data_IF_509470148992
#
_entry.id   IF_509470148992
#
_cell.length_a   1.000
_cell.length_b   1.000
_cell.length_c   1.000
_cell.angle_alpha   90.00
_cell.angle_beta   90.00
_cell.angle_gamma   90.00
#
_symmetry.space_group_name_H-M   'P 1'
#
loop_
_entity.id
_entity.type
_entity.pdbx_description
1 polymer ?
#
# COMPACT_ATOMS: atom_id res chain seq x y z
N UNK A 1 7.89 8.92 17.90
CA UNK A 1 7.13 7.16 17.75
C UNK A 1 5.43 8.09 17.89
N UNK A 2 5.07 8.77 18.96
CA UNK A 2 3.75 9.04 19.51
C UNK A 2 3.29 10.16 17.95
N UNK A 3 4.03 10.68 16.90
CA UNK A 3 3.57 11.15 16.15
C UNK A 3 3.48 10.27 14.72
N UNK A 4 3.88 9.38 14.75
CA UNK A 4 3.66 8.54 13.41
C UNK A 4 2.32 7.53 13.97
N UNK A 5 2.13 7.54 15.06
CA UNK A 5 0.77 6.96 15.71
C UNK A 5 -0.51 7.84 15.10
N UNK A 6 -0.14 8.72 15.40
CA UNK A 6 -1.33 9.67 15.25
C UNK A 6 -1.69 9.47 13.95
N UNK A 7 -0.71 9.49 13.14
CA UNK A 7 -0.30 9.44 11.76
C UNK A 7 -1.92 8.23 11.28
N UNK A 8 -0.94 6.99 11.56
CA UNK A 8 -2.00 5.76 11.61
C UNK A 8 -3.46 5.81 12.08
N UNK A 9 -3.33 6.36 12.76
CA UNK A 9 -4.96 6.71 13.47
C UNK A 9 -5.52 7.71 12.54
N UNK A 10 -5.30 8.87 11.89
CA UNK A 10 -5.89 9.52 11.15
C UNK A 10 -6.24 8.91 10.32
N UNK A 11 -5.27 8.88 9.70
CA UNK A 11 -5.57 7.77 8.23
C UNK A 11 -6.47 6.30 8.06
N UNK A 12 -6.23 5.42 9.41
CA UNK A 12 -7.48 4.46 9.84
C UNK A 12 -8.62 5.25 9.73
N UNK A 13 -9.00 6.41 10.41
CA UNK A 13 -9.89 6.88 10.34
C UNK A 13 -10.72 7.46 9.28
N UNK A 14 -9.97 8.16 8.66
CA UNK A 14 -10.27 8.60 7.29
C UNK A 14 -11.11 7.71 6.64
N UNK A 15 -10.40 6.19 6.24
CA UNK A 15 -10.60 4.73 5.62
C UNK A 15 -11.97 4.20 6.06
N UNK A 16 -12.49 4.24 7.15
CA UNK A 16 -13.55 3.72 8.08
C UNK A 16 -14.51 4.87 7.81
N UNK A 17 -13.89 5.81 7.29
CA UNK A 17 -15.67 7.13 7.33
C UNK A 17 -16.15 7.58 6.20
N UNK A 18 -14.80 7.80 5.10
CA UNK A 18 -14.93 7.60 3.76
C UNK A 18 -15.34 6.73 2.48
N UNK A 19 -16.16 6.80 1.87
CA UNK A 19 -16.51 5.54 0.77
C UNK A 19 -15.23 5.07 0.17
N UNK A 20 -15.26 4.08 0.27
CA UNK A 20 -14.28 3.12 -0.60
C UNK A 20 -14.57 3.47 -1.90
N UNK A 21 -13.24 4.15 -2.95
CA UNK A 21 -12.84 4.00 -4.26
C UNK A 21 -13.47 3.05 -4.85
N UNK A 22 -14.37 3.52 -5.90
CA UNK A 22 -15.27 2.44 -6.95
C UNK A 22 -14.69 1.18 -7.14
N UNK A 23 -13.06 1.47 -7.22
CA UNK A 23 -12.58 0.00 -8.08
C UNK A 23 -12.19 -1.08 -7.04
N UNK A 24 -12.70 -0.80 -6.09
CA UNK A 24 -12.76 -1.78 -4.55
C UNK A 24 -13.99 -2.64 -4.72
N UNK A 25 -15.20 -1.48 -4.71
CA UNK A 25 -16.39 -1.47 -4.80
C UNK A 25 -17.16 -2.52 -5.55
N UNK A 26 -15.96 -2.51 -6.99
CA UNK A 26 -16.58 -3.06 -8.24
C UNK A 26 -16.84 -5.11 -8.14
N UNK A 27 -16.28 -5.27 -7.26
CA UNK A 27 -15.90 -6.91 -7.00
C UNK A 27 -15.90 -7.19 -5.76
N UNK A 28 -17.05 -7.92 -5.26
CA UNK A 28 -16.97 -8.59 -4.15
C UNK A 28 -15.68 -8.82 -3.17
N UNK A 29 -15.01 -9.94 -4.08
CA UNK A 29 -14.10 -10.41 -3.27
C UNK A 29 -12.70 -9.27 -3.04
N UNK A 30 -12.68 -8.13 -3.68
CA UNK A 30 -12.12 -7.15 -3.05
C UNK A 30 -12.56 -6.10 -2.03
N UNK A 31 -13.87 -5.74 -2.33
CA UNK A 31 -14.43 -5.08 -1.04
C UNK A 31 -13.77 -5.80 0.07
N UNK A 32 -14.08 -7.08 0.38
CA UNK A 32 -14.04 -8.03 1.65
C UNK A 32 -12.31 -7.68 2.21
N UNK A 33 -11.74 -8.01 1.33
CA UNK A 33 -9.89 -8.04 1.05
C UNK A 33 -9.57 -7.18 1.58
N UNK A 34 -10.51 -5.44 1.76
CA UNK A 34 -10.04 -4.49 1.76
C UNK A 34 -10.65 -4.20 3.19
N UNK A 35 -11.69 -4.80 4.20
CA UNK A 35 -12.16 -4.89 4.59
C UNK A 35 -11.74 -5.57 5.65
N UNK A 36 -11.32 -6.57 5.42
CA UNK A 36 -9.86 -7.52 6.28
C UNK A 36 -8.85 -6.93 6.47
N UNK A 37 -8.07 -6.36 4.98
CA UNK A 37 -7.25 -5.47 5.56
C UNK A 37 -6.99 -4.04 6.61
N UNK A 38 -8.07 -3.75 6.54
CA UNK A 38 -8.69 -1.91 7.05
C UNK A 38 -8.75 -2.92 8.43
N UNK A 39 -9.12 -3.98 8.64
CA UNK A 39 -9.61 -4.68 10.21
C UNK A 39 -8.18 -4.97 10.67
N UNK A 40 -7.61 -5.22 10.04
CA UNK A 40 -6.47 -6.06 10.50
C UNK A 40 -5.02 -5.11 10.73
N UNK A 41 -5.04 -4.10 9.85
CA UNK A 41 -4.22 -2.93 10.07
C UNK A 41 -4.94 -2.21 11.42
N UNK A 42 -5.96 -1.80 11.57
CA UNK A 42 -6.45 -1.33 12.93
C UNK A 42 -6.17 -2.11 14.17
N UNK A 43 -6.29 -3.35 14.52
CA UNK A 43 -6.02 -4.60 15.18
C UNK A 43 -4.45 -4.22 15.55
N UNK A 44 -3.95 -4.44 14.42
CA UNK A 44 -2.03 -4.26 14.77
C UNK A 44 -1.77 -3.18 15.54
N UNK A 45 -2.35 -2.17 14.68
CA UNK A 45 -1.96 -0.29 15.35
C UNK A 45 -2.37 -0.50 17.01
N UNK A 46 -3.62 -0.92 17.36
CA UNK A 46 -4.01 -0.63 18.51
C UNK A 46 -3.46 -1.84 19.76
N UNK A 47 -3.01 -3.11 18.99
CA UNK A 47 -2.37 -4.14 20.01
C UNK A 47 -1.12 -3.90 20.24
N UNK A 48 -0.17 -3.18 18.85
CA UNK A 48 0.98 -2.54 19.33
C UNK A 48 0.89 -1.54 19.89
N UNK A 49 -0.09 -0.43 19.87
CA UNK A 49 -0.11 0.56 20.84
C UNK A 49 -0.03 0.22 22.37
N UNK A 50 -0.68 -0.29 22.86
CA UNK A 50 -0.99 -1.39 23.68
C UNK A 50 -0.02 -2.16 24.77
N UNK A 51 0.48 -2.96 23.73
CA UNK A 51 2.45 -3.65 23.97
C UNK A 51 3.56 -2.35 24.28
N UNK A 52 3.81 -1.47 23.32
CA UNK A 52 4.35 -0.56 23.74
C UNK A 52 3.79 0.75 25.09
N UNK A 53 2.55 0.50 25.51
CA UNK A 53 2.49 1.20 26.31
C UNK A 53 2.09 0.09 27.50
N UNK A 54 2.87 -1.08 27.96
CA UNK A 54 3.35 -1.86 28.80
C UNK A 54 4.16 -2.84 28.97
N UNK A 55 5.49 -1.96 28.32
CA UNK A 55 6.78 -2.99 28.43
C UNK A 55 7.51 -3.38 29.47
N UNK A 56 7.69 -4.98 29.27
CA UNK A 56 8.56 -5.73 29.94
C UNK A 56 7.22 -6.73 30.68
N UNK A 57 5.54 -6.36 30.15
CA UNK A 57 4.52 -6.77 31.34
C UNK A 57 4.07 -7.98 30.30
N UNK A 58 3.54 -9.22 30.73
CA UNK A 58 2.73 -10.39 30.37
C UNK A 58 1.59 -9.53 29.53
N UNK A 59 1.22 -8.76 29.57
CA UNK A 59 -0.11 -7.79 29.03
C UNK A 59 0.81 -7.20 27.63
N UNK A 60 1.80 -6.99 27.93
CA UNK A 60 2.41 -6.05 26.78
C UNK A 60 2.72 -7.19 25.53
N UNK A 61 3.41 -8.70 26.51
CA UNK A 61 3.96 -9.62 25.50
C UNK A 61 2.81 -9.98 24.76
N UNK A 62 1.85 -10.56 25.36
CA UNK A 62 0.23 -10.79 24.86
C UNK A 62 -0.42 -10.09 23.64
N UNK A 63 -0.01 -8.94 23.80
CA UNK A 63 -0.92 -7.78 22.62
C UNK A 63 -0.12 -7.79 21.61
N UNK A 64 1.82 -7.60 22.00
CA UNK A 64 2.54 -7.23 20.51
C UNK A 64 2.06 -9.06 19.65
N UNK A 65 2.33 -10.10 20.46
CA UNK A 65 2.22 -11.28 19.83
C UNK A 65 0.55 -11.24 19.30
N UNK A 66 -0.13 -10.59 19.51
CA UNK A 66 -1.65 -10.88 18.64
C UNK A 66 -1.27 -9.78 17.86
N UNK A 67 -0.64 -8.29 17.53
CA UNK A 67 -0.18 -7.69 16.57
C UNK A 67 0.49 -8.71 15.79
N UNK A 68 2.00 -9.25 15.82
CA UNK A 68 2.45 -9.64 15.06
C UNK A 68 1.18 -11.28 14.16
N UNK A 69 0.41 -11.74 14.80
CA UNK A 69 -0.48 -12.66 14.39
C UNK A 69 -1.77 -12.30 13.52
N UNK A 70 -1.87 -10.81 13.63
CA UNK A 70 -3.15 -10.06 12.27
C UNK A 70 -2.07 -9.86 11.60
N UNK A 71 -0.93 -8.92 11.61
CA UNK A 71 0.26 -9.25 10.57
C UNK A 71 0.16 -10.47 9.16
N UNK A 72 0.54 -11.65 10.46
CA UNK A 72 0.91 -12.74 9.27
C UNK A 72 -0.23 -12.94 8.76
N UNK A 73 -1.65 -13.19 9.47
CA UNK A 73 -2.56 -13.82 8.96
C UNK A 73 -3.75 -13.56 8.09
N UNK A 74 -3.55 -11.99 8.24
CA UNK A 74 -4.46 -11.27 8.05
C UNK A 74 -3.43 -10.07 6.61
N UNK A 75 -3.04 -9.00 7.50
CA UNK A 75 -2.72 -8.21 7.09
C UNK A 75 -1.59 -8.44 5.28
N UNK A 76 -0.85 -9.10 6.01
CA UNK A 76 0.68 -9.36 4.55
C UNK A 76 -0.17 -10.08 3.36
N UNK A 77 -1.10 -11.08 3.81
CA UNK A 77 -1.94 -11.94 3.09
C UNK A 77 -2.68 -11.18 1.64
N UNK A 78 -4.26 -10.31 2.67
CA UNK A 78 -4.54 -9.02 1.79
C UNK A 78 -3.46 -8.00 1.11
N UNK A 79 -2.49 -7.29 1.76
CA UNK A 79 -1.46 -6.96 1.12
C UNK A 79 -1.44 -7.46 -0.20
N UNK A 80 -0.60 -8.70 -0.18
CA UNK A 80 0.31 -9.28 -1.53
C UNK A 80 -1.29 -9.77 -2.77
N UNK A 81 -2.72 -9.63 -1.90
CA UNK A 81 -3.61 -10.27 -2.93
C UNK A 81 -4.05 -8.68 -3.34
N UNK A 82 -3.88 -7.56 -3.21
CA UNK A 82 -4.31 -6.21 -3.38
C UNK A 82 -2.86 -5.77 -4.20
N UNK A 83 -1.86 -5.78 -4.34
CA UNK A 83 -0.95 -5.92 -4.75
C UNK A 83 -0.91 -5.25 -6.50
N UNK A 84 -1.48 -6.19 -7.29
CA UNK A 84 -1.58 -6.18 -8.47
C UNK A 84 -2.80 -5.12 -9.17
N UNK A 85 -3.18 -4.35 -8.02
CA UNK A 85 -4.60 -3.71 -8.18
C UNK A 85 -3.80 -1.98 -7.96
N UNK A 86 -2.63 -1.96 -7.47
CA UNK A 86 -1.89 -0.76 -7.55
C UNK A 86 -2.07 0.36 -8.70
N UNK A 87 -2.53 1.45 -8.55
CA UNK A 87 -2.11 2.52 -9.64
C UNK A 87 -0.63 2.80 -10.08
N UNK A 88 -0.51 3.52 -11.01
CA UNK A 88 1.35 3.74 -11.43
C UNK A 88 1.98 2.97 -11.92
N UNK A 89 3.07 2.98 -11.66
CA UNK A 89 4.12 1.85 -12.28
C UNK A 89 4.45 0.76 -12.13
N UNK A 90 3.41 -0.38 -12.03
CA UNK A 90 3.65 -1.64 -12.07
C UNK A 90 4.81 -2.58 -12.05
N UNK A 91 5.34 -1.77 -12.61
CA UNK A 91 7.16 -2.32 -12.75
C UNK A 91 8.19 -1.71 -12.01
N UNK A 92 7.45 -0.88 -10.93
CA UNK A 92 8.61 -0.18 -9.81
C UNK A 92 7.47 -0.72 -8.95
N UNK A 93 6.17 -0.89 -8.38
CA UNK A 93 5.85 -0.54 -7.48
C UNK A 93 5.11 -2.32 -6.94
N UNK A 94 5.23 -2.87 -7.84
CA UNK A 94 4.84 -4.77 -7.61
C UNK A 94 6.09 -4.89 -6.56
N UNK A 95 7.69 -4.97 -7.22
CA UNK A 95 8.60 -5.19 -6.21
C UNK A 95 9.24 -4.32 -4.85
N UNK A 96 8.42 -3.16 -5.05
CA UNK A 96 8.37 -2.44 -3.75
C UNK A 96 7.72 -3.08 -2.86
N UNK A 97 6.54 -3.07 -3.04
CA UNK A 97 4.96 -3.72 -2.61
C UNK A 97 5.62 -5.24 -1.75
N UNK A 98 5.80 -5.94 -2.08
CA UNK A 98 6.69 -7.30 -2.12
C UNK A 98 7.70 -6.59 -1.36
N UNK A 99 8.34 -5.91 -1.16
CA UNK A 99 9.67 -5.85 -0.02
C UNK A 99 9.08 -5.27 1.02
N UNK A 100 8.27 -4.78 1.02
CA UNK A 100 7.90 -4.40 2.16
C UNK A 100 6.59 -5.11 3.17
N UNK A 101 5.97 -5.92 2.35
CA UNK A 101 5.54 -7.20 3.09
C UNK A 101 5.86 -8.51 3.35
N UNK A 102 7.43 -8.39 2.63
CA UNK A 102 8.35 -9.25 3.26
C UNK A 102 8.85 -8.46 4.52
N UNK A 103 9.46 -7.01 4.77
CA UNK A 103 10.05 -6.97 5.52
C UNK A 103 9.13 -6.88 7.03
N UNK A 104 7.39 -6.49 7.12
CA UNK A 104 6.63 -6.54 7.81
C UNK A 104 6.29 -7.85 8.73
N UNK A 105 6.14 -8.88 7.34
CA UNK A 105 6.33 -10.30 8.17
C UNK A 105 7.34 -10.75 8.95
N UNK A 106 8.65 -10.54 8.35
CA UNK A 106 9.77 -10.88 9.14
C UNK A 106 9.79 -10.14 10.62
N UNK A 107 9.42 -8.59 10.71
CA UNK A 107 9.21 -8.22 11.82
C UNK A 107 8.29 -8.85 12.73
N UNK A 108 7.47 -9.29 12.17
CA UNK A 108 6.01 -10.20 12.90
C UNK A 108 6.71 -11.40 13.76
N UNK A 109 7.01 -12.32 13.00
CA UNK A 109 8.11 -13.50 12.81
C UNK A 109 9.10 -13.10 14.12
N UNK A 110 9.67 -12.33 14.39
CA UNK A 110 10.44 -11.44 15.53
C UNK A 110 9.97 -11.34 16.44
N UNK A 111 8.84 -10.72 16.19
CA UNK A 111 8.25 -10.01 17.98
C UNK A 111 7.31 -11.48 18.42
N UNK A 112 7.46 -12.66 17.18
CA UNK A 112 6.63 -13.74 17.77
C UNK A 112 7.60 -14.82 18.35
N UNK A 113 8.77 -14.75 17.79
CA UNK A 113 10.24 -15.25 18.21
C UNK A 113 10.86 -14.95 19.78
N UNK A 114 10.54 -13.26 19.87
CA UNK A 114 11.40 -12.56 21.09
C UNK A 114 10.49 -11.53 21.25
N UNK A 115 9.09 -12.01 22.06
CA UNK A 115 7.75 -11.43 22.36
C UNK A 115 8.34 -10.83 23.41
N UNK A 116 9.22 -10.45 24.16
CA UNK A 116 9.77 -9.15 25.03
C UNK A 116 10.66 -8.05 24.23
N UNK A 117 11.09 -7.89 23.32
CA UNK A 117 11.95 -7.16 22.84
C UNK A 117 11.01 -6.45 22.30
N UNK A 118 11.19 -4.71 23.08
CA UNK A 118 10.36 -4.01 22.16
C UNK A 118 10.97 -3.27 20.57
N UNK A 119 12.37 -3.35 20.43
CA UNK A 119 13.03 -3.34 19.37
C UNK A 119 12.35 -4.03 18.45
N UNK A 120 11.95 -5.36 18.36
CA UNK A 120 11.32 -5.78 16.88
C UNK A 120 9.63 -5.52 16.93
N UNK A 121 8.86 -5.47 18.28
CA UNK A 121 7.89 -4.52 17.84
C UNK A 121 8.01 -3.23 17.50
N UNK A 122 8.69 -2.23 17.84
CA UNK A 122 8.87 -0.99 17.06
C UNK A 122 8.99 -1.00 15.39
N UNK A 123 10.02 -2.22 15.06
CA UNK A 123 10.37 -2.42 13.67
C UNK A 123 9.00 -3.13 12.92
N UNK A 124 7.94 -3.94 13.55
CA UNK A 124 6.24 -4.09 13.25
C UNK A 124 5.87 -2.88 12.96
N UNK A 125 5.63 -1.62 14.02
CA UNK A 125 5.12 -0.87 13.57
C UNK A 125 5.83 -0.23 13.20
N UNK A 126 6.87 0.16 12.80
CA UNK A 126 7.33 1.05 11.43
C UNK A 126 7.26 0.56 9.87
N UNK A 127 7.21 -0.75 10.03
CA UNK A 127 6.71 -1.54 8.88
C UNK A 127 5.10 -0.92 8.14
N UNK A 128 4.40 -1.29 9.41
CA UNK A 128 2.70 -0.60 9.07
C UNK A 128 2.63 0.17 8.59
N UNK A 129 4.02 1.30 9.18
CA UNK A 129 3.63 3.04 8.53
C UNK A 129 3.87 3.43 7.32
N UNK A 130 4.38 2.48 6.48
CA UNK A 130 4.57 2.33 5.08
C UNK A 130 3.38 2.99 3.99
N UNK A 131 2.11 2.54 4.58
CA UNK A 131 1.22 3.14 3.84
C UNK A 131 0.78 4.77 4.08
N UNK A 132 0.26 4.91 5.53
CA UNK A 132 0.12 6.15 5.98
C UNK A 132 1.66 7.08 5.56
N UNK A 133 2.72 6.75 5.59
CA UNK A 133 3.63 7.62 4.87
C UNK A 133 3.35 7.63 3.70
N UNK A 134 3.43 6.40 2.45
CA UNK A 134 2.68 7.15 0.86
C UNK A 134 1.92 8.34 0.90
N UNK A 135 0.83 7.78 1.67
CA UNK A 135 -0.29 9.00 1.69
C UNK A 135 0.02 10.59 1.82
N UNK A 136 0.52 10.39 3.29
CA UNK A 136 1.70 11.83 3.74
C UNK A 136 2.82 12.19 2.41
N UNK A 137 3.47 11.73 1.95
CA UNK A 137 4.00 12.01 0.78
C UNK A 137 3.47 12.36 -0.70
N UNK A 138 2.23 11.75 -0.85
CA UNK A 138 1.18 11.92 -2.13
C UNK A 138 1.02 13.46 -1.74
N UNK A 139 0.68 13.43 -0.62
CA UNK A 139 0.03 14.94 -0.48
C UNK A 139 1.20 16.36 -0.35
N UNK A 140 2.02 15.60 0.80
CA UNK A 140 3.35 16.72 0.19
C UNK A 140 3.43 16.72 -1.10
N UNK A 141 4.11 15.93 -1.96
CA UNK A 141 4.48 15.77 -3.08
C UNK A 141 3.31 16.93 -4.39
N UNK A 142 2.25 16.95 -3.86
CA UNK A 142 0.73 17.04 -4.53
C UNK A 142 0.67 18.43 -4.36
N UNK A 143 1.13 18.72 -2.93
CA UNK A 143 1.62 20.50 -3.09
C UNK A 143 2.76 21.51 -3.54
N UNK A 144 3.87 20.83 -3.66
CA UNK A 144 4.63 21.28 -4.06
C UNK A 144 4.99 21.61 -5.47
N UNK A 145 5.27 22.38 -5.65
CA UNK A 145 5.23 22.73 -7.50
C UNK A 145 6.69 22.03 -7.94
N UNK A 146 5.74 20.87 -8.66
CA UNK A 146 7.00 19.54 -9.52
C UNK A 146 7.08 20.33 -10.87
N UNK A 147 7.66 19.91 -12.20
CA UNK A 147 7.52 19.69 -13.22
C UNK A 147 6.72 19.01 -13.92
N UNK A 148 6.25 19.74 -15.06
CA UNK A 148 4.87 18.72 -15.81
C UNK A 148 5.67 17.33 -16.04
N UNK A 149 6.81 17.04 -15.92
CA UNK A 149 7.47 15.75 -16.73
C UNK A 149 7.11 14.64 -15.21
N UNK A 150 7.39 15.30 -13.75
CA UNK A 150 7.12 14.57 -12.47
C UNK A 150 5.43 14.36 -12.64
N UNK A 151 5.24 15.48 -12.37
CA UNK A 151 3.06 15.29 -12.09
C UNK A 151 2.71 14.44 -11.83
N UNK A 152 3.00 13.33 -13.42
CA UNK A 152 2.14 12.20 -13.59
C UNK A 152 2.66 11.34 -12.54
N UNK A 153 3.58 11.06 -12.26
CA UNK A 153 4.29 10.21 -11.60
C UNK A 153 4.27 10.60 -9.72
N UNK A 154 3.63 11.20 -9.32
CA UNK A 154 3.63 11.23 -7.90
C UNK A 154 3.33 10.35 -7.13
N UNK A 155 1.98 9.58 -7.30
CA UNK A 155 1.60 8.34 -6.95
C UNK A 155 2.38 6.71 -6.75
N UNK A 156 3.70 6.74 -7.56
CA UNK A 156 4.47 6.30 -7.79
C UNK A 156 6.01 6.58 -7.16
N UNK A 157 5.94 7.88 -6.90
CA UNK A 157 7.25 8.06 -6.13
C UNK A 157 6.66 8.09 -4.97
N UNK A 158 5.59 8.53 -4.72
CA UNK A 158 4.88 8.68 -2.77
C UNK A 158 5.51 7.24 -2.26
N UNK A 159 4.63 6.30 -3.00
CA UNK A 159 4.79 4.80 -2.61
C UNK A 159 6.43 4.26 -2.33
N UNK A 160 6.86 4.51 -3.43
CA UNK A 160 8.98 4.48 -3.30
C UNK A 160 9.61 5.07 -2.94
N UNK A 161 9.35 6.54 -2.36
CA UNK A 161 10.23 7.09 -1.55
C UNK A 161 9.94 6.63 0.10
N UNK A 162 8.34 6.29 0.17
CA UNK A 162 7.84 5.94 1.62
C UNK A 162 8.85 4.25 1.82
N UNK A 163 8.55 3.30 0.44
CA UNK A 163 9.24 2.39 1.35
C UNK A 163 10.70 2.03 0.83
N UNK A 164 11.39 3.26 0.27
CA UNK A 164 13.04 3.73 0.96
C UNK A 164 13.18 3.94 2.05
N UNK A 165 12.68 5.01 2.81
CA UNK A 165 12.50 5.54 3.92
C UNK A 165 11.82 4.24 4.74
N UNK A 166 11.11 3.35 4.99
CA UNK A 166 10.93 1.94 6.38
C UNK A 166 12.12 1.03 5.81
N UNK A 167 12.33 0.62 4.92
CA UNK A 167 13.42 -0.32 4.45
C UNK A 167 14.79 0.41 5.16
N UNK A 168 15.41 1.89 4.87
CA UNK A 168 16.69 1.99 5.08
C UNK A 168 16.27 2.16 7.07
N UNK A 169 14.87 2.25 7.30
CA UNK A 169 14.59 2.48 9.05
C UNK A 169 14.85 1.47 9.59
N UNK A 170 14.28 -0.14 8.61
CA UNK A 170 14.62 -1.57 8.97
C UNK A 170 16.20 -2.03 9.27
N UNK A 171 16.68 -1.81 8.05
CA UNK A 171 17.79 -2.49 7.14
C UNK A 171 18.86 -2.02 7.82
N UNK A 172 19.44 -0.34 7.68
CA UNK A 172 19.77 0.62 7.65
C UNK A 172 19.86 1.14 6.46
N UNK A 173 20.32 2.41 6.47
CA UNK A 173 20.72 2.93 4.95
C UNK A 173 20.75 2.85 3.86
N UNK A 174 22.43 1.86 4.02
CA UNK A 174 22.81 1.55 2.59
C UNK A 174 22.22 0.05 2.37
N UNK A 175 21.89 -0.72 3.17
CA UNK A 175 21.48 -2.22 3.16
C UNK A 175 20.02 -2.21 2.72
N UNK A 176 19.21 -1.30 3.17
CA UNK A 176 18.10 -0.68 2.77
C UNK A 176 17.41 -0.17 1.90
N UNK A 177 18.50 0.83 1.15
CA UNK A 177 18.43 1.33 -0.32
C UNK A 177 18.88 0.09 -1.50
N UNK A 178 19.96 -0.91 -1.27
CA UNK A 178 20.63 -1.56 -1.74
C UNK A 178 19.61 -2.96 -1.92
N UNK A 179 18.82 -3.51 -1.23
CA UNK A 179 17.77 -4.37 -1.35
C UNK A 179 16.85 -3.50 -2.04
N UNK A 180 16.37 -2.81 -1.70
CA UNK A 180 15.17 -2.24 -2.54
C UNK A 180 15.71 -2.05 -4.67
N UNK A 181 16.98 -1.63 -4.48
CA UNK A 181 17.59 -1.52 -5.97
C UNK A 181 17.35 -3.13 -6.14
N UNK A 182 17.73 -4.02 -5.83
CA UNK A 182 17.75 -5.39 -6.25
C UNK A 182 16.74 -6.33 -6.20
N UNK A 183 15.72 -5.62 -5.64
CA UNK A 183 14.15 -6.46 -5.94
C UNK A 183 14.08 -5.71 -7.16
N UNK A 184 14.10 -4.41 -7.15
CA UNK A 184 13.54 -4.14 -8.48
C UNK A 184 14.19 -4.21 -9.70
N UNK A 185 15.51 -4.36 -9.73
CA UNK A 185 16.33 -4.64 -10.64
C UNK A 185 16.03 -6.22 -11.00
N UNK A 186 15.85 -7.11 -10.07
CA UNK A 186 15.63 -8.87 -10.51
C UNK A 186 14.22 -9.23 -10.60
N UNK A 187 13.28 -8.69 -10.35
CA UNK A 187 11.97 -8.40 -10.95
C UNK A 187 11.57 -7.66 -12.27
N UNK A 188 12.05 -6.80 -12.74
CA UNK A 188 12.56 -5.92 -13.82
C UNK A 188 13.08 -7.22 -14.83
N UNK A 189 14.49 -8.00 -14.33
CA UNK A 189 14.98 -8.44 -15.38
C UNK A 189 14.20 -9.73 -15.55
N UNK A 190 13.19 -10.82 -14.31
CA UNK A 190 12.91 -11.77 -14.41
C UNK A 190 11.39 -11.20 -15.40
N UNK A 191 11.21 -9.95 -15.48
CA UNK A 191 9.60 -9.97 -16.12
C UNK A 191 10.29 -9.44 -17.30
N UNK A 192 11.13 -9.43 -17.72
CA UNK A 192 11.92 -8.45 -19.26
C UNK A 192 11.14 -8.89 -20.51
N UNK A 193 11.16 -10.55 -20.64
CA UNK A 193 10.36 -10.89 -21.63
C UNK A 193 8.72 -10.90 -21.22
N UNK A 194 8.29 -11.11 -20.20
CA UNK A 194 6.59 -10.80 -20.11
C UNK A 194 5.94 -9.42 -20.32
N UNK A 195 5.56 -9.33 -21.49
CA UNK A 195 5.00 -8.36 -21.69
C UNK A 195 4.19 -8.27 -20.29
N UNK A 196 3.93 -7.34 -19.05
CA UNK A 196 3.11 -6.75 -18.69
C UNK A 196 2.54 -5.83 -19.07
N UNK A 197 1.39 -6.24 -19.98
CA UNK A 197 0.74 -5.37 -21.27
C UNK A 197 0.00 -4.60 -20.62
N UNK A 198 0.41 -3.24 -20.90
CA UNK A 198 -0.05 -2.09 -20.71
C UNK A 198 -1.69 -2.08 -20.55
N UNK A 199 -2.65 -2.23 -19.69
CA UNK A 199 -3.99 -2.32 -19.60
C UNK A 199 -4.55 -1.41 -20.74
N UNK A 200 -3.71 -0.57 -21.89
CA UNK A 200 -4.27 0.21 -22.38
C UNK A 200 -4.26 -0.29 -24.14
N UNK A 201 -4.05 -2.25 -23.78
CA UNK A 201 -4.94 -3.07 -24.98
C UNK A 201 -6.51 -3.16 -24.47
N UNK A 202 -7.11 -2.66 -23.66
CA UNK A 202 -8.40 -2.41 -23.87
C UNK A 202 -8.53 -1.88 -25.42
N UNK A 203 -9.02 -2.74 -26.13
CA UNK A 203 -9.88 -1.81 -27.43
C UNK A 203 -10.28 -0.46 -27.34
N UNK A 204 -10.37 0.38 -27.81
CA UNK A 204 -11.57 1.34 -27.39
C UNK A 204 -12.66 0.36 -28.15
N UNK A 205 -13.67 0.74 -27.44
CA UNK A 205 -15.05 0.31 -26.81
C UNK A 205 -15.82 1.06 -28.40
N UNK A 206 -15.38 0.79 -29.44
CA UNK A 206 -15.70 0.94 -30.87
C UNK A 206 -17.73 1.83 -30.29
N UNK A 207 -17.71 2.47 -30.08
CA UNK A 207 -19.83 2.98 -29.67
C UNK A 207 -20.33 2.05 -30.54
N UNK A 208 -20.78 1.14 -30.23
CA UNK A 208 -21.41 0.20 -30.61
C UNK A 208 -22.67 0.51 -31.51
N UNK A 209 -23.15 1.55 -32.83
CA UNK A 209 -24.05 1.74 -33.11
C UNK A 209 -24.16 3.52 -32.56
N UNK A 210 -24.03 4.20 -33.29
CA UNK A 210 -24.62 5.56 -33.36
C UNK A 210 -24.48 5.31 -34.90
N UNK A 211 -25.37 4.50 -35.52
CA UNK A 211 -26.05 4.57 -37.30
C UNK A 211 -26.95 5.35 -37.00
N UNK A 212 -26.41 6.62 -37.94
CA UNK A 212 -27.78 6.98 -39.29
C UNK A 212 -28.43 7.90 -37.63
N UNK A 213 -28.34 8.94 -37.30
CA UNK A 213 -28.86 9.82 -37.89
C UNK A 213 -28.25 11.26 -38.61
N UNK A 214 -28.21 11.13 -39.86
CA UNK A 214 -28.55 12.09 -40.71
C UNK A 214 -29.64 11.93 -41.24
N UNK A 215 -30.08 13.17 -41.60
CA UNK A 215 -31.41 12.97 -42.73
C UNK A 215 -32.89 13.00 -42.23
N UNK A 216 -32.98 14.32 -41.19
CA UNK A 216 -34.66 14.16 -40.99
C UNK A 216 -34.68 15.99 -40.99
N UNK A 217 -33.48 16.99 -41.16
CA UNK A 217 -33.78 18.40 -41.03
C UNK A 217 -33.57 19.13 -42.78
N UNK A 218 -34.20 18.91 -43.53
CA UNK A 218 -33.87 19.83 -44.99
C UNK A 218 -35.76 19.43 -45.59
N UNK A 219 -36.25 20.08 -44.95
CA UNK A 219 -37.94 20.15 -45.26
C UNK A 219 -38.55 20.95 -44.13
N UNK A 220 -38.33 22.31 -43.87
CA UNK A 220 -39.58 23.15 -43.18
C UNK A 220 -38.56 24.40 -43.05
N UNK A 221 -38.33 25.42 -43.63
CA UNK A 221 -38.91 26.73 -44.10
C UNK A 221 -39.50 27.45 -45.24
N UNK A 222 -40.85 28.09 -44.87
CA UNK A 222 -41.42 29.20 -45.71
C UNK A 222 -40.83 30.59 -46.46
#
# INVERSE_FOLDING_TARGET
>A
FAGMLSMDASILAYHWAVPRHPKFGLVPRRSLCLQLHLLAGTLETVFGCLALAAPGRPAGTSAGQLAALCCLSVQVPTSAYQLPAMFGQKRLLIPVGVLISVLHAGSALRVLWEPSSELQLVALMVSLHWYALSRMVYEALARVWLPEAVRPHIYTLSIASSALLVSSSLLGLVAGTAWLGACIGAFNLVTRQSLLEPTARLAPCRPRGMGSLRTAEADKAP
#
